data_IF_737649846164
#
_entry.id   IF_737649846164
#
_cell.length_a   1.000
_cell.length_b   1.000
_cell.length_c   1.000
_cell.angle_alpha   90.00
_cell.angle_beta   90.00
_cell.angle_gamma   90.00
#
_symmetry.space_group_name_H-M   'P 1'
#
loop_
_entity.id
_entity.type
_entity.pdbx_description
1 polymer ?
#
# COMPACT_ATOMS: atom_id res chain seq x y z
N UNK A 1 0.52 -21.50 26.51
CA UNK A 1 0.59 -22.08 25.33
C UNK A 1 1.38 -20.76 24.12
N UNK A 2 2.58 -21.32 23.99
CA UNK A 2 2.98 -19.63 23.28
C UNK A 2 2.64 -20.62 21.90
N UNK A 3 1.75 -19.14 20.88
CA UNK A 3 1.97 -19.95 19.74
C UNK A 3 3.30 -19.48 18.92
N UNK A 4 4.15 -20.62 18.85
CA UNK A 4 5.20 -21.07 17.56
C UNK A 4 4.61 -20.12 16.59
N UNK A 5 4.79 -18.41 15.96
CA UNK A 5 4.09 -17.59 14.90
C UNK A 5 5.27 -18.52 14.24
N UNK A 6 4.69 -19.07 13.48
CA UNK A 6 5.75 -19.86 12.26
C UNK A 6 6.33 -18.10 11.69
N UNK A 7 7.85 -18.86 11.35
CA UNK A 7 8.77 -17.47 11.04
C UNK A 7 7.73 -16.98 9.58
N UNK A 8 7.14 -16.35 8.97
CA UNK A 8 6.25 -16.32 7.81
C UNK A 8 7.37 -15.79 7.00
N UNK A 9 7.37 -16.58 5.89
CA UNK A 9 8.11 -16.30 4.96
C UNK A 9 8.24 -15.22 4.00
N UNK A 10 9.38 -13.95 4.59
CA UNK A 10 9.70 -12.47 4.37
C UNK A 10 9.73 -12.24 3.24
N UNK A 11 9.65 -13.46 2.24
CA UNK A 11 9.57 -12.73 0.42
C UNK A 11 8.44 -12.69 0.00
N UNK A 12 7.49 -12.52 0.65
CA UNK A 12 6.58 -12.48 -0.39
C UNK A 12 4.75 -11.52 0.47
N UNK A 13 4.25 -10.91 -0.37
CA UNK A 13 3.46 -10.37 0.68
C UNK A 13 1.81 -11.28 0.45
N UNK A 14 2.28 -12.54 0.17
CA UNK A 14 0.57 -13.34 0.06
C UNK A 14 0.67 -13.79 1.62
N UNK A 15 0.45 -13.58 2.41
CA UNK A 15 1.08 -14.18 3.76
C UNK A 15 -0.20 -12.98 5.10
N UNK A 16 0.38 -12.35 4.56
CA UNK A 16 -0.34 -10.83 5.79
C UNK A 16 -1.04 -9.62 5.09
N UNK A 17 -0.53 -9.16 4.17
CA UNK A 17 -0.92 -7.98 3.48
C UNK A 17 -0.74 -6.70 4.35
N UNK A 18 -0.24 -6.63 5.47
CA UNK A 18 -0.49 -4.89 6.34
C UNK A 18 0.02 -4.35 6.22
N UNK A 19 1.44 -4.32 5.14
CA UNK A 19 1.80 -3.10 5.14
C UNK A 19 0.82 -2.39 3.67
N UNK A 20 0.03 -3.28 3.22
CA UNK A 20 -0.90 -2.34 2.04
C UNK A 20 -2.37 -1.80 2.80
N UNK A 21 -2.59 -2.45 4.07
CA UNK A 21 -3.29 -1.89 4.75
C UNK A 21 -3.01 -0.99 5.74
N UNK A 22 -1.89 -0.79 6.30
CA UNK A 22 -1.46 0.40 7.58
C UNK A 22 -0.83 2.00 6.72
N UNK A 23 0.01 1.80 5.54
CA UNK A 23 0.63 2.40 5.01
C UNK A 23 -0.13 3.77 3.98
N UNK A 24 -1.62 3.40 4.20
CA UNK A 24 -2.23 4.37 3.64
C UNK A 24 -2.47 4.02 1.77
N UNK A 25 -2.55 5.12 1.57
CA UNK A 25 -2.01 4.75 -0.13
C UNK A 25 -0.92 5.54 -0.87
N UNK A 26 -0.05 4.45 -1.27
CA UNK A 26 0.85 5.41 -1.87
C UNK A 26 0.83 5.50 -3.77
N UNK A 27 0.32 5.50 -3.82
CA UNK A 27 -0.72 5.86 -5.58
C UNK A 27 -0.99 6.45 -5.22
N UNK A 28 -1.55 7.35 -4.71
CA UNK A 28 -1.69 8.89 -4.68
C UNK A 28 -0.28 9.63 -4.80
N UNK A 29 0.87 9.32 -5.06
CA UNK A 29 1.96 9.70 -6.20
C UNK A 29 1.40 10.01 -7.37
N UNK A 30 0.94 8.94 -7.53
CA UNK A 30 0.82 8.80 -8.85
C UNK A 30 -0.61 9.73 -9.77
N UNK A 31 -1.64 10.34 -8.78
CA UNK A 31 -2.57 11.43 -9.15
C UNK A 31 -2.37 12.46 -9.93
N UNK A 32 -2.74 12.67 -10.76
CA UNK A 32 -2.94 14.01 -11.55
C UNK A 32 -3.27 14.87 -10.77
N UNK A 33 -2.70 15.94 -10.73
CA UNK A 33 -3.14 17.00 -9.40
C UNK A 33 -3.42 18.31 -10.71
N UNK A 34 -4.73 19.18 -10.61
CA UNK A 34 -5.39 19.41 -11.25
C UNK A 34 -4.81 20.83 -11.99
N UNK A 35 -3.79 21.61 -11.58
CA UNK A 35 -3.08 22.72 -11.57
C UNK A 35 -1.21 21.99 -12.70
N UNK A 36 -0.81 20.75 -11.69
CA UNK A 36 0.61 20.48 -12.33
C UNK A 36 0.28 20.48 -13.73
N UNK A 37 0.76 20.81 -14.54
CA UNK A 37 0.94 20.56 -15.69
C UNK A 37 2.08 19.29 -16.47
N UNK A 38 2.93 18.71 -14.97
CA UNK A 38 3.37 17.66 -15.18
C UNK A 38 2.92 16.60 -14.50
N UNK A 39 3.01 15.25 -14.64
CA UNK A 39 2.81 14.28 -13.42
C UNK A 39 3.76 14.31 -12.91
N UNK A 40 3.37 13.95 -11.15
CA UNK A 40 4.97 13.59 -10.43
C UNK A 40 6.04 13.10 -10.80
N UNK A 41 7.49 13.34 -10.84
CA UNK A 41 8.53 12.77 -10.84
C UNK A 41 8.73 11.43 -10.80
N UNK A 42 7.49 10.68 -9.99
CA UNK A 42 7.60 9.17 -9.19
C UNK A 42 6.84 8.47 -10.48
N UNK A 43 5.80 9.13 -10.98
CA UNK A 43 4.90 8.47 -11.68
C UNK A 43 5.04 7.69 -12.85
N UNK A 44 5.42 6.50 -13.17
CA UNK A 44 5.69 5.74 -14.38
C UNK A 44 5.42 6.08 -15.39
N UNK A 45 5.90 6.76 -16.74
CA UNK A 45 5.77 7.28 -17.81
C UNK A 45 5.36 6.27 -18.91
N UNK A 46 5.13 4.85 -18.54
CA UNK A 46 4.13 3.61 -19.63
C UNK A 46 3.30 2.86 -18.16
N UNK A 47 3.06 4.16 -17.44
CA UNK A 47 1.92 4.19 -16.37
C UNK A 47 0.55 3.76 -17.60
N UNK A 48 -0.17 2.34 -17.56
CA UNK A 48 -1.36 2.45 -18.54
C UNK A 48 -2.22 3.19 -17.79
N UNK A 49 -3.58 4.04 -18.69
CA UNK A 49 -3.90 4.89 -18.80
C UNK A 49 -5.31 4.37 -17.87
N UNK A 50 -5.60 3.00 -17.88
CA UNK A 50 -6.77 2.79 -17.43
C UNK A 50 -6.50 2.85 -15.40
N UNK A 51 -5.26 2.59 -15.12
CA UNK A 51 -4.72 2.33 -13.70
C UNK A 51 -4.61 4.17 -13.46
N UNK A 52 -4.03 5.44 -14.26
CA UNK A 52 -4.27 6.45 -13.85
C UNK A 52 -5.54 6.97 -13.65
N UNK A 53 -6.50 6.58 -14.28
CA UNK A 53 -7.91 6.71 -14.69
C UNK A 53 -9.04 6.88 -13.29
N UNK A 54 -8.02 5.35 -12.43
CA UNK A 54 -8.97 4.69 -11.50
C UNK A 54 -8.44 5.29 -10.27
N UNK A 55 -6.69 5.98 -10.56
CA UNK A 55 -6.77 6.63 -9.60
C UNK A 55 -6.71 7.90 -9.10
N UNK A 56 -7.11 8.53 -10.63
CA UNK A 56 -7.59 10.02 -10.35
C UNK A 56 -9.17 9.58 -9.91
N UNK A 57 -9.54 8.80 -10.48
CA UNK A 57 -11.81 8.68 -9.91
C UNK A 57 -11.12 8.79 -8.21
N UNK A 58 -10.66 7.31 -8.05
CA UNK A 58 -10.23 7.16 -6.19
C UNK A 58 -10.35 8.54 -5.41
N UNK A 59 -9.05 9.54 -5.88
CA UNK A 59 -8.70 10.38 -5.35
C UNK A 59 -9.48 11.86 -5.88
N UNK A 60 -9.84 12.13 -6.68
CA UNK A 60 -10.91 13.00 -7.15
C UNK A 60 -11.42 14.03 -6.08
N UNK A 61 -11.36 15.02 -5.87
CA UNK A 61 -11.98 16.07 -4.67
C UNK A 61 -11.53 16.40 -3.06
N UNK A 62 -10.34 15.48 -3.10
CA UNK A 62 -9.86 15.19 -1.78
C UNK A 62 -8.89 16.19 -1.78
N UNK A 63 -8.98 16.90 -0.52
CA UNK A 63 -7.67 17.95 -0.16
C UNK A 63 -6.90 17.23 0.57
N UNK A 64 -5.66 18.13 0.22
CA UNK A 64 -4.59 17.35 1.14
C UNK A 64 -5.13 17.02 2.84
N UNK A 65 -4.24 15.89 3.05
CA UNK A 65 -4.77 15.42 4.59
C UNK A 65 -6.21 14.46 4.35
N UNK A 66 -6.77 14.50 3.15
CA UNK A 66 -8.02 13.83 3.38
C UNK A 66 -7.73 12.27 2.91
N UNK A 67 -6.99 12.06 2.39
CA UNK A 67 -6.74 10.39 1.42
C UNK A 67 -6.82 9.61 2.80
N UNK A 68 -7.59 7.89 2.12
CA UNK A 68 -7.46 7.21 3.05
C UNK A 68 -6.64 6.90 3.32
N UNK A 69 -6.36 6.52 4.90
CA UNK A 69 -5.13 6.37 5.73
C UNK A 69 -5.05 4.70 6.00
N UNK A 70 -5.99 4.35 6.20
CA UNK A 70 -6.52 2.95 6.82
C UNK A 70 -6.27 1.98 6.10
N UNK A 71 -5.90 1.87 4.27
CA UNK A 71 -6.00 0.90 3.12
C UNK A 71 -5.45 1.52 2.05
N UNK A 72 -4.32 0.85 0.97
CA UNK A 72 -4.25 1.18 -0.17
C UNK A 72 -5.27 0.78 -1.31
N UNK A 73 -5.62 1.97 -1.94
CA UNK A 73 -6.64 1.91 -3.28
C UNK A 73 -6.40 0.34 -3.89
N UNK A 74 -5.08 -0.37 -3.91
CA UNK A 74 -5.02 -1.21 -4.76
C UNK A 74 -4.77 -2.51 -3.91
N UNK A 75 -4.92 -2.39 -2.52
CA UNK A 75 -5.13 -3.40 -1.88
C UNK A 75 -6.36 -4.64 -2.55
N UNK A 76 -5.97 -5.75 -2.35
CA UNK A 76 -7.19 -6.56 -2.12
C UNK A 76 -7.27 -7.74 -1.12
N UNK A 77 -8.48 -7.32 -0.73
CA UNK A 77 -9.15 -7.93 0.68
C UNK A 77 -9.22 -9.39 0.93
N UNK A 78 -9.42 -9.90 -0.42
CA UNK A 78 -9.93 -11.26 -0.40
C UNK A 78 -8.33 -12.10 -0.43
N UNK A 79 -7.53 -11.61 -1.47
CA UNK A 79 -6.34 -12.20 -1.97
C UNK A 79 -4.96 -11.65 -0.71
N UNK A 80 -5.48 -10.85 -0.11
CA UNK A 80 -4.87 -9.78 1.00
C UNK A 80 -3.35 -9.65 0.17
N UNK A 81 -3.49 -8.92 -1.04
CA UNK A 81 -2.53 -8.66 -2.17
C UNK A 81 -2.59 -7.39 -3.10
N UNK A 82 -1.67 -6.73 -3.59
CA UNK A 82 -1.77 -5.77 -4.42
C UNK A 82 -2.10 -6.16 -5.52
N UNK A 83 -3.72 -5.31 -5.92
CA UNK A 83 -3.90 -5.44 -7.58
C UNK A 83 -3.15 -5.42 -8.84
N UNK A 84 -2.13 -4.68 -8.41
CA UNK A 84 -1.14 -4.17 -9.73
C UNK A 84 0.40 -4.11 -9.01
N UNK A 85 1.37 -4.94 -8.71
CA UNK A 85 1.89 -5.33 -7.86
C UNK A 85 3.09 -5.01 -9.03
N UNK A 86 3.18 -5.29 -10.19
CA UNK A 86 4.25 -4.32 -11.07
C UNK A 86 4.17 -3.08 -11.03
N UNK A 87 3.54 -2.15 -10.47
CA UNK A 87 3.17 -0.82 -10.57
C UNK A 87 3.57 -0.31 -9.63
N UNK A 88 3.92 -0.90 -8.41
CA UNK A 88 3.84 -0.62 -7.14
C UNK A 88 5.05 1.02 -7.48
N UNK A 89 4.86 1.84 -6.27
CA UNK A 89 5.26 3.06 -5.93
C UNK A 89 6.61 2.68 -5.43
N UNK A 90 8.21 3.80 -5.69
CA UNK A 90 8.85 3.10 -5.25
C UNK A 90 9.29 2.88 -3.99
N UNK A 91 8.28 3.60 -2.59
CA UNK A 91 8.05 3.27 -1.45
C UNK A 91 8.06 1.63 -1.12
N UNK A 92 7.07 1.20 -2.01
CA UNK A 92 6.54 0.00 -1.85
C UNK A 92 7.69 -1.11 -2.36
N UNK A 93 8.33 -0.81 -3.24
CA UNK A 93 9.48 -1.84 -3.71
C UNK A 93 10.57 -1.66 -3.12
N UNK A 94 10.72 -0.71 -2.55
CA UNK A 94 12.37 -0.39 -1.44
C UNK A 94 11.56 -1.03 0.23
N UNK A 95 10.24 -1.06 0.47
CA UNK A 95 9.79 -1.84 1.59
C UNK A 95 10.71 -3.30 1.88
N UNK A 96 11.89 -3.36 2.62
CA UNK A 96 12.13 -4.38 3.52
C UNK A 96 11.43 -5.53 4.12
N UNK A 97 10.54 -6.52 3.21
CA UNK A 97 9.99 -7.39 3.95
C UNK A 97 10.79 -8.67 4.87
N UNK A 98 9.89 -8.39 5.76
CA UNK A 98 11.07 -9.25 7.36
C UNK A 98 11.51 -7.66 7.72
N UNK A 99 12.09 -7.10 7.20
CA UNK A 99 13.10 -5.60 7.56
C UNK A 99 11.85 -5.52 8.80
N UNK A 100 12.71 -3.96 9.91
CA UNK A 100 11.66 -3.71 11.00
C UNK A 100 10.95 -3.12 10.41
N UNK A 101 10.27 -2.41 9.87
CA UNK A 101 8.95 -1.72 9.67
C UNK A 101 7.77 -2.72 9.14
N UNK A 102 8.65 -4.10 8.52
CA UNK A 102 7.65 -4.96 8.41
C UNK A 102 7.29 -5.30 9.54
N UNK A 103 8.37 -5.98 10.82
CA UNK A 103 8.53 -6.24 12.07
C UNK A 103 6.93 -5.62 12.97
N UNK A 104 7.73 -4.58 12.61
CA UNK A 104 6.70 -3.35 13.41
C UNK A 104 5.35 -3.74 13.49
N UNK A 105 4.58 -3.44 11.89
CA UNK A 105 3.13 -3.98 11.40
C UNK A 105 3.18 -4.88 12.25
N UNK A 106 3.38 -6.28 11.74
CA UNK A 106 3.30 -7.26 12.53
C UNK A 106 3.17 -7.36 13.77
N UNK A 107 3.66 -6.78 14.45
CA UNK A 107 3.79 -6.67 16.06
C UNK A 107 2.32 -5.98 16.46
N UNK A 108 1.99 -4.66 16.07
CA UNK A 108 0.82 -3.47 16.05
C UNK A 108 -0.17 -4.54 15.66
N UNK A 109 -0.40 -5.33 14.45
CA UNK A 109 -1.49 -5.87 14.37
C UNK A 109 -1.61 -7.10 15.65
N UNK A 110 -0.63 -7.53 16.13
CA UNK A 110 -0.86 -8.66 17.28
C UNK A 110 -1.06 -8.36 18.31
N UNK A 111 -0.72 -6.83 18.45
CA UNK A 111 -1.58 -6.57 19.66
C UNK A 111 -3.07 -5.72 19.70
N UNK A 112 -3.43 -5.26 18.33
CA UNK A 112 -4.54 -4.79 18.48
C UNK A 112 -5.78 -5.89 18.40
N UNK A 113 -4.99 -7.17 17.93
CA UNK A 113 -5.81 -8.19 17.72
C UNK A 113 -6.55 -8.98 19.48
N UNK A 114 -5.26 -8.73 20.20
CA UNK A 114 -5.40 -9.71 21.67
C UNK A 114 -5.88 -8.52 22.72
N UNK A 115 -6.11 -7.14 22.00
CA UNK A 115 -6.61 -6.07 22.88
C UNK A 115 -8.26 -6.50 22.51
N UNK A 116 -8.60 -6.90 21.68
CA UNK A 116 -10.11 -6.69 20.76
C UNK A 116 -10.99 -7.91 21.52
#
# INVERSE_FOLDING_TARGET
MLLCLETINPDSCDDCGLCCEGIGSPVLLYASRGDDSEPHPYRPDDLPAELLDEINFHFSGLARGQEPQERCLWYDTDSRRCRHYQWRPQVCRDYALGGDACLLERENYLKSVNEA
#
